data_IF_322637551626
#
_entry.id   IF_322637551626
#
_cell.length_a   1.000
_cell.length_b   1.000
_cell.length_c   1.000
_cell.angle_alpha   90.00
_cell.angle_beta   90.00
_cell.angle_gamma   90.00
#
_symmetry.space_group_name_H-M   'P 1'
#
loop_
_entity.id
_entity.type
_entity.pdbx_description
1 polymer ?
#
# COMPACT_ATOMS: atom_id res chain seq x y z
N UNK A 1 19.39 10.84 -8.74
CA UNK A 1 17.62 10.53 -8.93
C UNK A 1 17.13 10.20 -7.64
N UNK A 2 18.41 9.68 -6.95
CA UNK A 2 17.17 9.74 -5.55
C UNK A 2 16.54 10.81 -4.73
N UNK A 3 17.12 11.91 -4.78
CA UNK A 3 15.94 13.08 -4.32
C UNK A 3 14.92 13.44 -4.70
N UNK A 4 14.52 12.69 -5.91
CA UNK A 4 13.31 12.93 -6.69
C UNK A 4 11.55 12.18 -6.38
N UNK A 5 12.37 10.30 -5.80
CA UNK A 5 11.31 9.78 -5.62
C UNK A 5 10.88 9.98 -4.11
N UNK A 6 11.70 10.22 -3.25
CA UNK A 6 11.27 10.59 -1.75
C UNK A 6 10.52 12.06 -2.16
N UNK A 7 10.57 12.89 -2.55
CA UNK A 7 10.05 13.98 -2.62
C UNK A 7 8.40 13.79 -3.02
N UNK A 8 8.20 12.69 -3.87
CA UNK A 8 7.38 12.26 -4.50
C UNK A 8 6.19 11.59 -3.47
N UNK A 9 6.55 10.55 -2.44
CA UNK A 9 6.11 10.38 -1.26
C UNK A 9 5.49 11.17 -0.76
N UNK A 10 6.62 12.24 -0.12
CA UNK A 10 6.02 13.76 0.80
C UNK A 10 4.93 14.52 -0.24
N UNK A 11 4.53 14.89 -1.03
CA UNK A 11 3.99 15.89 -1.95
C UNK A 11 2.68 14.58 -1.47
N UNK A 12 2.48 13.39 -1.83
CA UNK A 12 1.54 12.55 -1.58
C UNK A 12 1.06 12.31 -0.58
N UNK A 13 1.97 12.75 0.48
CA UNK A 13 1.53 12.42 1.74
C UNK A 13 0.87 13.68 2.31
N UNK A 14 1.44 14.97 1.83
CA UNK A 14 0.47 16.21 1.80
C UNK A 14 -1.01 17.11 1.02
N UNK A 15 -1.26 15.88 -0.31
CA UNK A 15 -2.43 15.66 -0.56
C UNK A 15 -2.85 14.80 0.35
N UNK A 16 -2.27 13.48 0.29
CA UNK A 16 -3.39 12.72 1.11
C UNK A 16 -4.38 13.57 2.54
N UNK A 17 -3.37 14.44 3.15
CA UNK A 17 -3.76 15.09 4.78
C UNK A 17 -4.79 16.21 4.20
N UNK A 18 -4.91 16.90 3.16
CA UNK A 18 -5.73 17.67 2.31
C UNK A 18 -6.97 17.44 1.98
N UNK A 19 -7.07 15.93 1.27
CA UNK A 19 -7.99 15.27 0.32
C UNK A 19 -8.27 14.14 0.88
N UNK A 20 -8.19 13.58 2.07
CA UNK A 20 -8.79 12.38 2.94
C UNK A 20 -9.85 12.01 2.36
N UNK A 21 -10.47 12.67 2.50
CA UNK A 21 -12.39 12.57 2.01
C UNK A 21 -12.28 11.86 0.49
N UNK A 22 -11.19 12.59 -0.28
CA UNK A 22 -11.61 12.07 -2.02
C UNK A 22 -11.00 10.70 -2.20
N UNK A 23 -9.78 10.68 -1.52
CA UNK A 23 -8.88 9.29 -1.55
C UNK A 23 -10.05 8.04 -0.74
N UNK A 24 -10.37 8.35 0.17
CA UNK A 24 -11.35 7.16 1.15
C UNK A 24 -12.94 7.00 0.04
N UNK A 25 -13.37 7.87 -0.60
CA UNK A 25 -14.17 7.69 -1.67
C UNK A 25 -13.62 6.70 -2.95
N UNK A 26 -12.46 7.38 -3.22
CA UNK A 26 -11.80 6.19 -4.62
C UNK A 26 -11.54 5.11 -4.25
N UNK A 27 -11.63 5.12 -2.66
CA UNK A 27 -10.59 3.55 -1.96
C UNK A 27 -11.88 2.82 -2.00
N UNK A 28 -13.36 3.51 -1.70
CA UNK A 28 -14.27 2.78 -1.71
C UNK A 28 -15.18 2.41 -2.88
N UNK A 29 -14.81 3.06 -4.05
CA UNK A 29 -15.52 3.07 -5.48
C UNK A 29 -14.14 2.14 -6.19
N UNK A 30 -13.39 1.64 -6.11
CA UNK A 30 -12.36 1.14 -6.59
C UNK A 30 -11.45 -0.49 -5.89
N UNK A 31 -11.47 0.08 -4.47
CA UNK A 31 -11.51 -1.66 -4.11
C UNK A 31 -12.70 -2.48 -3.38
N UNK A 32 -13.40 -1.50 -3.24
CA UNK A 32 -15.20 -2.01 -2.55
C UNK A 32 -15.01 -1.89 -1.15
N UNK A 33 -14.19 -1.23 -0.54
CA UNK A 33 -13.43 -1.19 0.90
C UNK A 33 -14.25 -0.13 1.76
N UNK A 34 -15.38 -0.33 2.34
CA UNK A 34 -16.36 0.19 3.47
C UNK A 34 -15.38 1.40 4.59
N UNK A 35 -14.53 2.00 3.98
CA UNK A 35 -13.32 3.01 4.81
C UNK A 35 -13.81 4.04 5.03
N UNK A 36 -14.36 4.49 6.41
CA UNK A 36 -14.70 5.78 6.74
C UNK A 36 -14.03 7.16 7.08
N UNK A 37 -12.59 6.56 7.40
CA UNK A 37 -11.76 7.82 7.64
C UNK A 37 -9.70 6.96 7.78
N UNK A 38 -9.59 7.97 6.86
CA UNK A 38 -7.73 7.18 7.10
C UNK A 38 -7.05 8.44 7.63
N UNK A 39 -6.25 7.57 8.60
CA UNK A 39 -4.78 8.75 9.41
C UNK A 39 -3.83 8.34 9.36
N UNK A 40 -2.67 9.25 9.09
CA UNK A 40 -1.36 9.05 8.21
C UNK A 40 -1.04 8.50 9.64
N UNK A 41 0.07 7.45 9.89
CA UNK A 41 0.78 6.91 11.11
C UNK A 41 2.29 7.88 10.65
N UNK A 42 3.21 7.39 10.05
CA UNK A 42 4.42 7.81 9.77
C UNK A 42 4.78 7.37 8.24
N UNK A 43 6.04 7.95 7.59
CA UNK A 43 6.76 7.55 6.95
C UNK A 43 7.70 5.94 7.14
N UNK A 44 7.28 4.98 6.57
CA UNK A 44 8.23 3.66 6.35
C UNK A 44 9.06 3.56 5.42
N UNK A 45 10.55 3.57 5.40
CA UNK A 45 11.34 3.02 4.66
C UNK A 45 12.37 1.83 4.75
N UNK A 46 12.28 0.98 3.92
CA UNK A 46 12.99 -0.36 3.76
C UNK A 46 14.01 0.06 4.19
N UNK A 47 14.93 -0.72 4.99
CA UNK A 47 16.30 -0.16 5.77
C UNK A 47 17.20 -1.42 5.30
N UNK A 48 16.70 -2.80 5.31
CA UNK A 48 17.64 -4.31 4.95
C UNK A 48 18.86 -4.30 3.43
N UNK A 49 17.85 -3.49 2.61
CA UNK A 49 18.36 -3.27 0.73
C UNK A 49 18.62 -1.82 0.67
N UNK A 50 19.49 -1.08 0.56
CA UNK A 50 20.04 -0.02 0.40
C UNK A 50 20.04 0.42 -0.84
N UNK A 51 19.97 -0.80 -1.91
CA UNK A 51 19.93 -0.59 -3.57
C UNK A 51 18.08 -0.50 -3.56
N UNK A 52 17.40 -0.64 -3.08
CA UNK A 52 16.25 0.04 -3.56
C UNK A 52 15.78 1.16 -2.03
N UNK A 53 15.36 2.32 -3.09
CA UNK A 53 14.64 3.47 -2.28
C UNK A 53 13.39 2.97 -2.40
N UNK A 54 12.81 2.63 -1.34
CA UNK A 54 11.55 2.47 -0.88
C UNK A 54 10.84 2.93 -0.17
N UNK A 55 10.21 4.02 0.43
CA UNK A 55 9.64 4.60 1.43
C UNK A 55 8.01 4.44 1.04
N UNK A 56 7.20 4.13 2.11
CA UNK A 56 5.74 4.37 1.77
C UNK A 56 5.23 5.31 2.87
N UNK A 57 4.25 5.31 2.63
CA UNK A 57 3.00 6.17 4.30
C UNK A 57 2.36 5.23 4.65
N UNK A 58 2.61 4.85 5.78
CA UNK A 58 1.78 3.92 6.51
C UNK A 58 0.53 4.79 7.15
N UNK A 59 -0.90 4.34 7.28
CA UNK A 59 -2.13 5.00 7.32
C UNK A 59 -2.80 3.21 8.24
N UNK A 60 -3.40 4.30 8.84
CA UNK A 60 -4.55 3.30 9.48
C UNK A 60 -5.89 3.41 9.07
N UNK A 61 -6.68 2.74 8.60
CA UNK A 61 -8.12 3.21 8.04
C UNK A 61 -9.32 2.71 8.86
N UNK A 62 -10.07 3.34 9.27
CA UNK A 62 -11.38 2.60 10.02
C UNK A 62 -12.33 2.47 9.41
N UNK A 63 -12.67 1.37 9.30
CA UNK A 63 -14.18 0.96 8.48
C UNK A 63 -15.68 1.49 8.97
N UNK A 64 -16.29 1.28 8.41
CA UNK A 64 -17.89 1.83 9.03
C UNK A 64 -18.12 0.95 9.94
N UNK A 65 -17.42 -0.71 9.86
CA UNK A 65 -17.89 -1.71 11.11
C UNK A 65 -17.10 -1.65 12.52
N UNK A 66 -16.28 -0.53 12.61
CA UNK A 66 -15.40 0.14 13.85
C UNK A 66 -14.15 -0.81 13.83
N UNK A 67 -13.98 -1.88 12.25
CA UNK A 67 -12.67 -2.33 12.61
C UNK A 67 -11.62 -1.84 11.55
N UNK A 68 -10.04 -1.77 12.27
CA UNK A 68 -9.00 -0.86 11.69
C UNK A 68 -8.49 -2.41 10.74
N UNK A 69 -7.56 -0.75 9.74
CA UNK A 69 -7.19 -1.80 8.61
C UNK A 69 -5.69 -0.86 8.26
N UNK A 70 -4.19 -1.59 8.73
CA UNK A 70 -3.51 -0.94 8.08
C UNK A 70 -3.34 -0.63 6.41
N UNK A 71 -2.82 0.59 6.02
CA UNK A 71 -3.15 1.07 4.60
C UNK A 71 -1.70 1.88 4.13
N UNK A 72 -0.89 0.86 3.24
CA UNK A 72 0.29 1.78 3.12
C UNK A 72 0.46 2.31 1.37
N UNK A 73 0.35 3.56 1.45
CA UNK A 73 0.36 4.12 -0.11
C UNK A 73 1.98 4.38 -0.51
N UNK A 74 2.05 4.02 -2.00
CA UNK A 74 3.24 4.64 -2.64
C UNK A 74 2.98 5.22 -4.31
N UNK A 75 3.60 5.86 -4.77
CA UNK A 75 3.58 6.24 -6.64
C UNK A 75 4.42 5.00 -6.65
N UNK A 76 3.89 4.21 -8.05
CA UNK A 76 4.87 3.43 -8.17
C UNK A 76 4.66 3.82 -9.77
N UNK A 77 6.19 3.62 -10.47
CA UNK A 77 5.64 3.18 -12.22
C UNK A 77 5.68 1.97 -12.48
N UNK A 78 4.90 2.05 -13.63
CA UNK A 78 4.19 0.50 -14.14
C UNK A 78 5.09 -0.42 -13.97
N UNK A 79 6.63 0.16 -14.52
CA UNK A 79 7.69 -0.74 -15.63
C UNK A 79 7.89 -1.20 -13.79
N UNK A 80 8.08 -0.55 -12.63
CA UNK A 80 8.76 -1.22 -11.50
C UNK A 80 7.70 -2.17 -10.52
N UNK A 81 6.43 -2.37 -11.14
CA UNK A 81 5.55 -3.42 -10.60
C UNK A 81 6.24 -4.16 -9.05
N UNK A 82 6.49 -4.92 -10.53
CA UNK A 82 7.52 -6.39 -9.64
C UNK A 82 8.25 -6.30 -8.74
N UNK A 83 9.41 -5.42 -9.11
CA UNK A 83 10.51 -4.84 -7.65
C UNK A 83 9.44 -4.12 -6.51
N UNK A 84 8.82 -3.57 -6.54
CA UNK A 84 7.33 -3.02 -6.00
C UNK A 84 6.57 -3.79 -5.06
N UNK A 85 6.51 -5.32 -5.23
CA UNK A 85 5.74 -5.94 -4.79
C UNK A 85 6.87 -6.80 -3.82
N UNK A 86 8.20 -7.20 -4.37
CA UNK A 86 9.08 -7.89 -3.45
C UNK A 86 9.56 -6.99 -2.12
N UNK A 87 9.84 -5.41 -2.92
CA UNK A 87 10.33 -4.24 -1.60
C UNK A 87 9.30 -4.02 -0.53
N UNK A 88 8.12 -4.02 -0.93
CA UNK A 88 6.74 -3.86 -0.04
C UNK A 88 6.55 -4.71 0.72
N UNK A 89 6.85 -6.03 -0.02
CA UNK A 89 7.35 -7.70 1.10
C UNK A 89 8.07 -7.61 2.30
N UNK A 90 9.63 -7.12 2.23
CA UNK A 90 10.39 -6.81 2.56
C UNK A 90 10.35 -5.80 3.48
N UNK A 91 9.51 -4.44 3.17
CA UNK A 91 8.92 -3.28 4.04
C UNK A 91 7.94 -3.96 5.56
N UNK A 92 7.09 -5.01 4.90
CA UNK A 92 6.07 -5.09 5.64
C UNK A 92 6.84 -6.18 7.10
N UNK A 93 7.35 -6.91 6.50
CA UNK A 93 8.54 -7.93 7.46
C UNK A 93 8.97 -7.34 8.53
N UNK A 94 10.26 -6.38 7.61
CA UNK A 94 10.84 -5.27 8.52
C UNK A 94 10.21 -5.44 9.38
N UNK A 95 9.28 -3.95 9.40
CA UNK A 95 7.81 -3.14 10.39
C UNK A 95 7.64 -4.19 11.86
N UNK A 96 6.76 -5.65 10.63
CA UNK A 96 6.92 -6.86 11.82
C UNK A 96 7.34 -7.22 12.75
N UNK A 97 8.58 -7.34 12.56
CA UNK A 97 9.79 -8.44 13.22
C UNK A 97 10.08 -6.56 14.80
N UNK A 98 10.09 -5.64 13.95
CA UNK A 98 10.81 -4.54 15.19
C UNK A 98 9.71 -4.49 16.36
N UNK A 99 8.23 -4.15 15.74
CA UNK A 99 6.82 -4.23 16.29
C UNK A 99 7.02 -5.36 17.36
N UNK A 100 7.08 -6.61 16.81
CA UNK A 100 6.79 -7.32 18.04
C UNK A 100 7.40 -7.74 18.82
N UNK A 101 8.82 -6.93 18.65
CA UNK A 101 9.98 -7.18 19.29
C UNK A 101 11.03 -8.64 19.46
N UNK A 102 10.42 -9.62 17.96
CA UNK A 102 10.84 -10.76 17.78
C UNK A 102 12.37 -10.99 17.75
N UNK A 103 12.95 -11.14 18.64
CA UNK A 103 14.66 -11.47 18.27
C UNK A 103 15.09 -12.98 18.09
N UNK A 104 15.75 -12.77 16.79
CA UNK A 104 15.94 -13.40 16.12
C UNK A 104 16.79 -14.53 16.52
N UNK A 105 16.74 -15.34 17.51
CA UNK A 105 17.34 -16.15 18.54
C UNK A 105 17.22 -17.22 18.02
N UNK A 106 17.23 -17.51 16.70
CA UNK A 106 17.65 -19.22 16.62
C UNK A 106 16.93 -18.92 14.99
N UNK A 107 17.60 -19.44 14.18
CA UNK A 107 17.21 -19.48 12.57
C UNK A 107 15.92 -18.35 12.04
N UNK A 108 16.47 -17.56 11.38
CA UNK A 108 15.54 -16.45 10.37
C UNK A 108 14.91 -17.17 9.57
N UNK A 109 13.27 -16.86 10.53
CA UNK A 109 12.55 -17.92 9.65
C UNK A 109 11.97 -17.34 8.20
N UNK A 110 12.58 -18.60 7.20
CA UNK A 110 12.11 -17.81 6.16
C UNK A 110 11.10 -18.32 5.64
N UNK A 111 10.04 -17.84 6.14
CA UNK A 111 8.77 -17.39 5.40
C UNK A 111 8.20 -17.43 4.23
N UNK A 112 8.05 -18.83 3.66
CA UNK A 112 7.80 -18.72 2.30
C UNK A 112 6.48 -18.14 1.97
N UNK A 113 6.37 -17.24 0.73
CA UNK A 113 5.79 -16.40 0.79
C UNK A 113 4.85 -16.87 -0.78
N UNK A 114 3.21 -17.31 -1.15
CA UNK A 114 3.15 -17.72 -2.10
C UNK A 114 2.35 -15.85 -2.95
N UNK A 115 2.52 -15.62 -3.99
CA UNK A 115 2.45 -14.60 -4.86
C UNK A 115 1.46 -15.09 -5.73
N UNK A 116 0.03 -14.65 -5.30
CA UNK A 116 -1.22 -15.18 -6.43
C UNK A 116 -0.98 -14.27 -7.50
N UNK A 117 -1.79 -14.77 -8.56
CA UNK A 117 -1.48 -14.22 -10.23
C UNK A 117 -1.97 -13.18 -9.69
N UNK A 118 -1.47 -12.36 -10.78
CA UNK A 118 -1.76 -10.66 -10.98
C UNK A 118 -3.37 -10.87 -11.65
N UNK A 119 -4.15 -10.22 -10.33
CA UNK A 119 -5.74 -10.16 -11.14
C UNK A 119 -5.86 -8.51 -11.61
N UNK A 120 -6.35 -8.25 -13.17
CA UNK A 120 -6.44 -7.20 -13.78
C UNK A 120 -8.08 -6.83 -13.86
N UNK A 121 -8.60 -5.62 -13.08
CA UNK A 121 -9.90 -5.04 -12.83
C UNK A 121 -9.55 -3.56 -14.03
N UNK A 122 -11.03 -2.71 -13.95
CA UNK A 122 -11.08 -1.76 -15.04
C UNK A 122 -9.73 -0.36 -15.03
N UNK A 123 -9.80 -0.35 -12.97
CA UNK A 123 -8.74 0.71 -12.25
C UNK A 123 -7.60 0.20 -12.04
N UNK A 124 -7.45 -1.13 -11.41
CA UNK A 124 -6.47 -1.43 -11.08
C UNK A 124 -6.02 -2.68 -11.43
N UNK A 125 -4.80 -3.47 -10.56
CA UNK A 125 -4.43 -4.77 -10.67
C UNK A 125 -3.84 -5.11 -9.56
N UNK A 126 -4.16 -5.99 -8.92
CA UNK A 126 -3.93 -6.85 -7.83
C UNK A 126 -3.05 -8.26 -7.29
N UNK A 127 -2.63 -8.13 -6.49
CA UNK A 127 -1.53 -9.36 -5.58
C UNK A 127 -2.01 -9.79 -4.28
N UNK A 128 -2.51 -10.97 -4.38
CA UNK A 128 -2.22 -11.34 -2.47
C UNK A 128 -0.98 -12.26 -2.11
N UNK A 129 -0.22 -11.79 -1.18
CA UNK A 129 1.20 -12.46 -0.88
C UNK A 129 0.13 -13.05 0.27
N UNK A 130 0.39 -14.39 0.31
CA UNK A 130 0.12 -15.31 1.77
C UNK A 130 1.59 -16.53 2.26
N UNK A 131 1.41 -16.15 3.54
CA UNK A 131 2.57 -16.82 4.33
C UNK A 131 1.62 -18.00 4.63
N UNK A 132 2.75 -18.92 3.75
CA UNK A 132 2.64 -20.13 3.91
C UNK A 132 2.92 -20.84 5.55
N UNK A 133 4.27 -20.68 5.80
CA UNK A 133 4.76 -21.22 6.60
C UNK A 133 4.91 -20.11 7.85
N UNK A 134 3.89 -19.53 8.73
CA UNK A 134 3.67 -18.86 9.48
C UNK A 134 4.14 -19.08 10.70
N UNK A 135 5.40 -19.72 10.91
CA UNK A 135 6.33 -20.04 12.33
C UNK A 135 6.36 -18.74 12.97
N UNK A 136 6.65 -17.74 12.79
CA UNK A 136 6.71 -16.71 13.18
C UNK A 136 5.27 -15.56 13.77
N UNK A 137 4.30 -15.96 13.25
CA UNK A 137 3.26 -15.42 13.14
C UNK A 137 3.50 -13.41 12.90
N UNK A 138 4.01 -13.27 11.89
CA UNK A 138 4.20 -12.16 11.38
C UNK A 138 3.33 -11.55 10.73
N UNK A 139 2.26 -12.32 10.07
CA UNK A 139 0.94 -12.04 9.78
C UNK A 139 0.25 -12.52 10.05
N UNK A 140 -1.08 -12.26 10.23
CA UNK A 140 -2.35 -13.22 10.50
C UNK A 140 -2.40 -14.23 9.40
N UNK A 141 -2.35 -13.73 8.34
CA UNK A 141 -3.25 -14.49 6.84
C UNK A 141 -2.25 -13.87 5.46
N UNK A 142 -1.75 -12.77 5.27
CA UNK A 142 -1.33 -12.22 4.42
C UNK A 142 -1.58 -10.85 4.29
N UNK A 143 -1.32 -10.04 2.97
CA UNK A 143 -1.10 -8.42 2.22
C UNK A 143 -1.85 -8.79 1.09
N UNK A 144 -2.91 -7.99 0.67
CA UNK A 144 -3.05 -7.93 -0.70
C UNK A 144 -2.55 -6.43 -1.42
N UNK A 145 -1.86 -6.24 -2.31
CA UNK A 145 -1.07 -5.45 -2.91
C UNK A 145 -2.17 -4.45 -4.13
N UNK A 146 -3.03 -3.41 -3.88
CA UNK A 146 -3.18 -2.82 -5.20
C UNK A 146 -2.55 -1.72 -5.99
N UNK A 147 -2.47 -2.15 -7.01
CA UNK A 147 -1.65 -0.93 -8.09
C UNK A 147 -2.70 -0.09 -9.15
N UNK A 148 -3.27 0.96 -8.35
CA UNK A 148 -4.30 2.14 -8.66
C UNK A 148 -4.06 2.47 -10.15
N UNK A 149 -4.68 2.34 -10.97
CA UNK A 149 -4.45 3.67 -12.24
C UNK A 149 -4.93 4.43 -11.95
N UNK A 150 -4.70 5.86 -11.15
CA UNK A 150 -5.20 6.86 -10.69
C UNK A 150 -5.61 7.81 -11.64
N UNK A 151 -4.87 8.04 -12.64
CA UNK A 151 -4.89 9.01 -13.30
C UNK A 151 -5.99 8.49 -14.62
N UNK A 152 -6.10 7.72 -14.73
CA UNK A 152 -7.26 7.10 -15.53
C UNK A 152 -8.47 7.26 -15.24
N UNK A 153 -8.70 6.46 -13.62
CA UNK A 153 -9.89 6.25 -12.83
C UNK A 153 -9.97 8.13 -12.72
N UNK A 154 -9.13 9.59 -12.58
CA UNK A 154 -9.42 10.51 -12.45
C UNK A 154 -9.98 11.21 -13.69
N UNK A 155 -9.74 10.36 -14.89
CA UNK A 155 -10.27 11.08 -15.78
C UNK A 155 -11.70 10.64 -16.38
N UNK A 156 -11.36 9.78 -16.47
CA UNK A 156 -13.17 9.04 -16.61
C UNK A 156 -14.04 9.24 -15.58
N UNK A 157 -13.99 8.93 -14.71
CA UNK A 157 -15.27 9.86 -13.45
C UNK A 157 -15.05 10.66 -12.81
N UNK A 158 -16.00 11.14 -12.76
CA UNK A 158 -16.80 12.64 -12.01
C UNK A 158 -15.65 12.63 -10.44
N UNK A 159 -14.83 13.06 -9.88
CA UNK A 159 -14.66 13.63 -8.97
C UNK A 159 -14.35 14.85 -8.39
N UNK A 160 -14.97 15.22 -7.65
CA UNK A 160 -15.07 16.62 -6.88
C UNK A 160 -14.11 16.56 -5.96
N UNK A 161 -13.21 17.74 -6.53
CA UNK A 161 -12.55 18.31 -5.16
C UNK A 161 -11.16 17.42 -5.70
N UNK A 162 -10.92 16.39 -6.44
CA UNK A 162 -10.10 15.87 -6.76
C UNK A 162 -8.80 16.37 -7.29
N UNK A 163 -8.82 18.00 -7.55
CA UNK A 163 -7.71 18.60 -8.49
C UNK A 163 -6.65 18.48 -8.33
N UNK A 164 -6.05 18.31 -6.82
CA UNK A 164 -4.43 18.23 -6.38
C UNK A 164 -4.24 16.71 -7.03
N UNK A 165 -4.80 15.45 -6.73
CA UNK A 165 -4.97 14.25 -6.79
C UNK A 165 -4.84 14.34 -8.32
N UNK A 166 -5.06 14.68 -8.93
CA UNK A 166 -5.44 14.70 -10.48
C UNK A 166 -4.13 15.22 -11.22
N UNK A 167 -3.96 16.69 -10.90
CA UNK A 167 -2.46 17.56 -11.27
C UNK A 167 -1.22 16.92 -10.87
N UNK A 168 -1.35 15.93 -9.34
CA UNK A 168 -0.37 15.11 -9.35
C UNK A 168 0.15 14.07 -9.92
N UNK A 169 -0.95 13.13 -10.28
CA UNK A 169 -0.65 12.00 -11.31
C UNK A 169 -0.87 12.33 -12.44
N UNK A 170 -1.22 13.36 -13.01
CA UNK A 170 -0.80 14.14 -14.41
C UNK A 170 0.65 14.45 -14.88
N UNK A 171 1.22 14.92 -14.11
CA UNK A 171 3.29 15.08 -13.55
C UNK A 171 3.82 13.77 -13.80
N UNK A 172 3.03 12.82 -13.26
CA UNK A 172 3.24 11.76 -12.96
C UNK A 172 2.67 10.47 -13.92
N UNK A 173 2.60 10.89 -15.54
CA UNK A 173 1.73 9.88 -15.78
C UNK A 173 1.96 8.75 -16.49
N UNK A 174 3.46 7.88 -16.17
CA UNK A 174 3.55 6.67 -16.36
C UNK A 174 3.42 5.71 -14.82
N UNK A 175 2.82 6.63 -13.63
CA UNK A 175 2.49 6.00 -12.18
C UNK A 175 1.20 5.41 -12.11
N UNK A 176 1.40 4.71 -11.10
CA UNK A 176 0.02 3.94 -10.20
C UNK A 176 0.73 4.02 -9.06
N UNK A 177 -0.91 4.18 -8.21
CA UNK A 177 -0.81 4.22 -6.79
C UNK A 177 -0.85 2.55 -6.25
N UNK A 178 0.74 2.08 -5.32
CA UNK A 178 0.19 0.89 -4.16
C UNK A 178 -0.26 1.48 -3.15
N UNK A 179 -0.97 0.56 -3.22
CA UNK A 179 -2.25 0.27 -2.16
C UNK A 179 -1.61 -1.05 -1.47
N UNK A 180 -0.98 -1.24 -0.41
CA UNK A 180 -1.00 -2.29 0.18
C UNK A 180 -1.76 -2.69 1.96
N UNK A 181 -2.62 -3.79 1.13
CA UNK A 181 -3.66 -3.77 2.71
C UNK A 181 -3.13 -4.87 3.36
N UNK A 182 -3.06 -4.81 4.69
CA UNK A 182 -2.70 -5.75 5.75
C UNK A 182 -4.01 -7.02 5.81
N UNK A 183 -4.32 -7.72 5.82
CA UNK A 183 -5.51 -8.38 5.73
C UNK A 183 -5.53 -9.89 7.19
N UNK A 184 -6.26 -9.05 7.95
CA UNK A 184 -6.47 -10.06 9.32
C UNK A 184 -7.21 -10.82 8.87
N UNK A 185 -7.64 -11.58 9.77
CA UNK A 185 -9.08 -12.96 9.77
C UNK A 185 -10.48 -12.28 10.39
N UNK A 186 -10.27 -11.15 10.81
CA UNK A 186 -11.92 -10.71 11.09
C UNK A 186 -12.52 -9.62 10.21
N UNK A 187 -11.23 -8.99 9.18
CA UNK A 187 -11.65 -8.17 7.79
C UNK A 187 -11.64 -9.00 6.75
N UNK A 188 -12.38 -9.94 6.96
CA UNK A 188 -12.45 -10.68 5.54
C UNK A 188 -13.65 -9.26 4.45
N UNK A 189 -12.99 -8.66 3.65
CA UNK A 189 -13.49 -7.27 3.07
C UNK A 189 -13.35 -8.22 1.46
N UNK A 190 -14.04 -9.75 1.37
CA UNK A 190 -14.75 -9.88 0.34
C UNK A 190 -15.83 -10.82 0.54
#
# INVERSE_FOLDING_TARGET
MVIIENNKVKELETIIKKSDKQLVDILRKILNIQVDKIIIEKRLKLKNISEYEFEVIKTKAKLENDNEVEIYFKPIKNSRIKESIFCYWCLIYEEEISDKKIHPEGDIFLNKVLISELTKKKYYQSVFLKIENNKGHILETGTEINFIEMLKYLKEESCEGCEELKNYFEKMQDYVLLAGIKINRKNKIL
#
